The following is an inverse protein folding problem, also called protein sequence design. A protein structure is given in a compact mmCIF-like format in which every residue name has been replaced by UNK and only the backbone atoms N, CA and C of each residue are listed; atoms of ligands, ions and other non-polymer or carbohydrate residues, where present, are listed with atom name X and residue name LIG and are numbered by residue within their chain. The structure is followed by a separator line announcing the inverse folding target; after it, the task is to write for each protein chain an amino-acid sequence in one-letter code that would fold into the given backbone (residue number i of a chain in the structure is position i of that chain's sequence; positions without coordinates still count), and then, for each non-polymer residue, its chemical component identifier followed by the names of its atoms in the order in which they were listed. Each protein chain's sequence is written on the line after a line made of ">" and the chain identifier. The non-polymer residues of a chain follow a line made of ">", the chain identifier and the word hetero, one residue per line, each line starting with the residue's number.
data_IF_756375361586
#
_entry.id   IF_756375361586
#
_cell.length_a   1.000
_cell.length_b   1.000
_cell.length_c   1.000
_cell.angle_alpha   90.00
_cell.angle_beta   90.00
_cell.angle_gamma   90.00
#
_symmetry.space_group_name_H-M   'P 1'
#
loop_
_entity.id
_entity.type
_entity.pdbx_description
1 polymer ?
#
# COMPACT_ATOMS: atom_id res chain seq x y z
N UNK A 1 44.05 22.27 -6.55
CA UNK A 1 44.16 20.94 -5.30
C UNK A 1 43.26 22.42 -4.06
N UNK A 2 42.13 21.82 -3.82
CA UNK A 2 41.25 22.91 -2.69
C UNK A 2 42.04 22.38 -1.60
N UNK A 3 42.58 23.39 -0.66
CA UNK A 3 43.46 23.39 0.64
C UNK A 3 42.23 23.28 1.56
N UNK A 4 42.20 22.47 2.26
CA UNK A 4 40.94 21.90 3.44
C UNK A 4 41.59 22.60 4.18
N UNK A 5 40.77 23.69 4.96
CA UNK A 5 40.49 24.63 5.96
C UNK A 5 40.51 23.96 7.12
N UNK A 6 40.88 23.75 8.01
CA UNK A 6 41.15 23.05 9.17
C UNK A 6 40.45 23.40 10.55
N UNK A 7 39.90 25.55 10.38
CA UNK A 7 39.30 25.88 11.46
C UNK A 7 37.93 25.03 11.74
N UNK A 8 37.05 24.37 11.01
CA UNK A 8 35.89 24.06 11.24
C UNK A 8 35.46 22.49 11.13
N UNK A 9 36.31 21.84 10.70
CA UNK A 9 36.35 20.75 10.77
C UNK A 9 36.19 19.92 12.52
N UNK A 10 35.64 18.55 12.30
CA UNK A 10 34.51 18.48 14.46
C UNK A 10 34.00 19.59 14.25
N UNK A 11 32.88 20.71 13.55
CA UNK A 11 31.87 21.36 14.15
C UNK A 11 30.62 20.61 14.06
N UNK A 12 29.84 20.74 15.08
CA UNK A 12 28.73 19.50 15.42
C UNK A 12 27.16 20.59 15.20
N UNK A 13 26.32 19.69 14.56
CA UNK A 13 24.92 20.41 14.40
C UNK A 13 24.28 19.46 14.67
N UNK A 14 22.86 19.80 14.81
CA UNK A 14 21.41 18.71 14.48
C UNK A 14 21.35 19.45 13.07
N UNK A 15 20.78 17.89 12.50
CA UNK A 15 19.73 18.14 11.60
C UNK A 15 18.04 18.47 11.59
N UNK A 16 17.10 18.38 10.91
CA UNK A 16 15.66 18.71 11.30
C UNK A 16 15.04 17.79 11.76
N UNK A 17 15.61 16.76 11.34
CA UNK A 17 15.40 15.22 12.38
C UNK A 17 15.84 14.63 13.47
N UNK A 18 16.74 15.75 14.09
CA UNK A 18 17.32 15.47 15.76
C UNK A 18 18.72 14.41 15.43
N UNK A 19 18.97 14.30 13.84
CA UNK A 19 20.44 13.34 13.37
C UNK A 19 21.81 14.27 14.05
N UNK A 20 22.82 14.03 14.63
CA UNK A 20 23.95 14.63 14.77
C UNK A 20 24.61 14.49 13.46
N UNK A 21 25.22 16.02 13.23
CA UNK A 21 26.32 16.16 12.33
C UNK A 21 27.28 17.03 12.92
N UNK A 22 28.70 15.80 11.75
CA UNK A 22 29.80 16.66 11.79
C UNK A 22 30.84 16.95 10.83
N UNK A 23 31.32 18.21 10.71
CA UNK A 23 32.15 18.37 9.39
C UNK A 23 33.30 17.71 9.39
N UNK A 24 33.46 16.86 8.86
CA UNK A 24 34.74 16.39 8.76
C UNK A 24 35.52 16.09 7.23
N UNK A 25 35.18 17.53 6.56
CA UNK A 25 35.97 18.49 5.36
C UNK A 25 35.62 19.66 5.22
N UNK A 26 36.05 20.88 4.78
CA UNK A 26 35.63 21.88 5.15
C UNK A 26 36.28 22.45 3.40
N UNK A 27 36.33 23.26 2.50
CA UNK A 27 36.81 23.06 1.86
C UNK A 27 36.73 24.60 1.54
N UNK A 28 35.33 25.16 1.77
CA UNK A 28 34.45 26.47 1.74
C UNK A 28 33.30 26.71 1.92
N UNK A 29 33.04 27.75 1.80
CA UNK A 29 31.00 27.62 2.25
C UNK A 29 30.41 27.09 1.12
N UNK A 30 30.51 26.88 0.52
CA UNK A 30 29.60 26.45 -0.45
C UNK A 30 29.78 25.06 -0.65
N UNK A 31 31.04 24.52 -0.27
CA UNK A 31 31.53 22.93 -0.50
C UNK A 31 32.01 22.61 0.97
N UNK A 32 31.39 21.59 1.67
CA UNK A 32 31.73 21.08 2.84
C UNK A 32 31.01 19.34 2.93
N UNK A 33 31.96 18.42 3.36
CA UNK A 33 31.72 17.38 3.98
C UNK A 33 30.80 17.12 5.11
N UNK A 34 29.71 16.75 5.40
CA UNK A 34 29.38 16.29 6.54
C UNK A 34 29.00 14.82 6.40
N UNK A 35 29.32 14.44 7.79
CA UNK A 35 28.80 12.86 8.37
C UNK A 35 28.05 13.15 9.27
N UNK A 36 26.72 12.19 8.80
CA UNK A 36 25.62 12.14 10.10
C UNK A 36 26.56 11.09 11.04
N UNK A 37 26.33 11.52 12.36
CA UNK A 37 26.83 10.13 13.66
C UNK A 37 26.13 9.16 14.33
N UNK A 38 25.05 8.77 13.60
CA UNK A 38 24.06 7.81 13.42
C UNK A 38 24.90 6.67 12.94
N UNK A 39 24.23 5.25 13.04
CA UNK A 39 25.09 3.67 13.07
C UNK A 39 25.55 3.80 11.36
N UNK A 40 24.93 4.62 10.37
CA UNK A 40 25.13 4.55 9.00
C UNK A 40 26.02 5.30 8.73
N UNK A 41 26.84 6.78 9.78
CA UNK A 41 27.80 7.44 9.15
C UNK A 41 28.06 7.78 7.86
N UNK A 42 26.68 7.93 7.25
CA UNK A 42 26.74 8.78 6.05
C UNK A 42 27.02 10.05 5.69
N UNK A 43 28.11 10.20 4.43
CA UNK A 43 28.38 11.18 4.17
C UNK A 43 28.35 12.18 3.34
N UNK A 44 27.60 13.19 3.01
CA UNK A 44 27.16 14.54 2.16
C UNK A 44 28.00 15.35 2.13
N UNK A 45 27.78 15.72 0.37
CA UNK A 45 28.23 17.39 0.26
C UNK A 45 26.82 18.01 0.75
N UNK A 46 27.70 19.49 1.43
CA UNK A 46 26.24 20.53 1.41
C UNK A 46 27.30 21.79 1.73
N UNK A 47 26.27 23.07 1.98
CA UNK A 47 26.78 24.22 2.20
C UNK A 47 26.33 24.37 3.15
N UNK A 48 27.40 24.95 3.84
CA UNK A 48 27.76 25.21 5.17
C UNK A 48 26.52 26.16 6.11
N UNK A 49 25.90 27.00 5.03
CA UNK A 49 24.56 27.68 5.42
C UNK A 49 23.55 26.90 6.07
N UNK A 50 23.18 25.62 4.76
CA UNK A 50 22.71 24.57 5.15
C UNK A 50 22.90 23.69 6.28
N UNK A 51 24.18 23.58 6.74
CA UNK A 51 25.15 22.40 7.66
C UNK A 51 24.33 23.57 9.43
N UNK A 52 24.74 24.88 9.00
CA UNK A 52 24.04 25.74 10.22
C UNK A 52 22.59 25.63 10.47
N UNK A 53 22.19 25.61 9.51
CA UNK A 53 20.53 26.01 9.72
C UNK A 53 19.69 24.20 9.52
N UNK A 54 20.18 23.50 10.35
CA UNK A 54 20.34 21.63 9.99
C UNK A 54 19.48 21.64 8.89
N UNK A 55 19.55 21.91 7.72
CA UNK A 55 18.69 21.51 6.32
C UNK A 55 19.46 20.78 5.63
N UNK A 56 20.15 19.57 6.41
CA UNK A 56 20.91 18.56 4.98
C UNK A 56 20.26 17.32 5.81
N UNK A 57 19.68 16.45 5.14
CA UNK A 57 18.79 15.32 5.06
C UNK A 57 19.68 14.16 5.16
N UNK A 58 19.17 13.78 6.14
CA UNK A 58 19.85 11.76 6.23
C UNK A 58 18.66 11.24 5.35
N UNK A 59 19.38 10.26 4.74
CA UNK A 59 18.54 9.29 3.51
C UNK A 59 17.75 8.51 4.64
N UNK A 60 18.71 8.22 5.84
CA UNK A 60 17.95 7.09 7.26
C UNK A 60 17.07 7.91 8.10
N UNK A 61 16.80 9.12 8.29
CA UNK A 61 16.09 10.09 8.57
C UNK A 61 14.57 9.11 8.38
N UNK A 62 13.29 9.09 9.34
CA UNK A 62 11.91 8.80 9.56
C UNK A 62 11.62 10.05 8.73
N UNK A 63 11.92 10.07 7.85
CA UNK A 63 11.07 11.36 7.08
C UNK A 63 9.35 11.44 6.72
N UNK A 64 9.51 10.10 6.82
CA UNK A 64 7.78 9.54 5.99
C UNK A 64 6.94 9.35 7.09
N UNK A 65 5.83 10.19 7.95
CA UNK A 65 5.00 9.55 8.59
C UNK A 65 5.80 9.16 9.76
N UNK A 66 7.07 9.61 10.43
CA UNK A 66 7.57 8.63 11.64
C UNK A 66 8.19 7.89 11.33
N UNK A 67 7.93 6.96 10.36
CA UNK A 67 8.17 5.56 10.11
C UNK A 67 8.85 5.57 8.71
N UNK A 68 8.76 5.79 8.21
CA UNK A 68 9.23 5.32 6.29
C UNK A 68 10.72 6.36 6.16
N UNK A 69 11.52 5.96 5.50
CA UNK A 69 12.79 6.83 5.26
C UNK A 69 13.32 6.35 3.69
N UNK A 70 14.33 6.78 3.02
CA UNK A 70 14.33 6.59 1.86
C UNK A 70 15.66 5.38 1.76
N UNK A 71 16.47 5.86 2.49
CA UNK A 71 17.60 5.16 2.54
C UNK A 71 18.90 5.11 1.40
N UNK A 72 19.72 4.91 1.22
CA UNK A 72 20.72 4.36 0.18
C UNK A 72 21.13 3.74 -0.38
N UNK A 73 20.92 3.87 -2.42
CA UNK A 73 20.47 2.56 -3.37
C UNK A 73 20.07 3.37 -4.38
N UNK A 74 19.75 2.40 -5.15
CA UNK A 74 19.94 3.05 -6.94
C UNK A 74 18.57 3.32 -7.63
N UNK A 75 17.65 2.98 -6.41
CA UNK A 75 16.02 3.77 -7.12
C UNK A 75 15.83 5.16 -6.67
N UNK A 76 15.77 5.33 -7.65
CA UNK A 76 15.15 6.84 -7.68
C UNK A 76 13.57 7.52 -7.09
N UNK A 77 13.60 8.44 -6.15
CA UNK A 77 12.34 9.34 -6.17
C UNK A 77 11.56 9.73 -6.98
N UNK A 78 12.77 10.72 -7.56
CA UNK A 78 12.38 11.45 -8.84
C UNK A 78 12.58 11.36 -10.17
N UNK A 79 11.03 10.98 -11.14
CA UNK A 79 11.29 10.79 -12.43
C UNK A 79 11.38 12.60 -13.31
N UNK A 80 12.17 13.34 -13.71
CA UNK A 80 11.90 14.69 -14.12
C UNK A 80 11.46 15.48 -12.23
N UNK A 81 10.78 15.96 -12.49
CA UNK A 81 9.70 16.99 -11.59
C UNK A 81 8.51 16.07 -11.01
N UNK A 82 8.26 14.85 -11.39
CA UNK A 82 7.24 14.13 -10.79
C UNK A 82 8.18 12.50 -10.03
N UNK A 83 7.26 12.38 -9.04
CA UNK A 83 7.42 11.13 -8.25
C UNK A 83 7.62 10.21 -9.09
N UNK A 84 8.09 9.01 -8.85
CA UNK A 84 8.62 7.73 -9.56
C UNK A 84 7.05 6.89 -9.20
N UNK A 85 6.78 6.24 -10.21
CA UNK A 85 5.05 5.27 -9.29
C UNK A 85 5.50 4.13 -8.11
N UNK A 86 6.78 3.52 -8.30
CA UNK A 86 7.11 3.15 -6.91
C UNK A 86 7.30 3.70 -5.65
N UNK A 87 7.81 5.03 -6.11
CA UNK A 87 7.80 5.66 -4.75
C UNK A 87 6.75 6.23 -4.31
N UNK A 88 5.28 6.64 -5.23
CA UNK A 88 3.86 7.07 -5.02
C UNK A 88 3.19 5.66 -4.28
N UNK A 89 3.56 4.60 -4.55
CA UNK A 89 2.99 2.97 -3.87
C UNK A 89 3.39 3.44 -2.44
N UNK A 90 5.05 3.03 -2.62
CA UNK A 90 5.53 3.04 -1.18
C UNK A 90 4.94 4.26 -0.30
N UNK A 91 5.14 5.31 -0.13
CA UNK A 91 4.34 6.05 0.17
C UNK A 91 3.22 6.55 0.48
N UNK A 92 2.20 6.07 -0.20
CA UNK A 92 0.77 5.98 -0.15
C UNK A 92 0.56 4.48 1.40
N UNK A 93 1.33 3.73 0.54
CA UNK A 93 1.17 3.02 1.66
C UNK A 93 1.42 2.95 3.03
N UNK A 94 2.55 3.52 3.19
CA UNK A 94 3.23 4.24 4.77
C UNK A 94 1.73 5.31 4.91
N UNK A 95 1.54 5.83 3.77
CA UNK A 95 0.23 7.11 4.95
C UNK A 95 -1.12 6.16 4.94
N UNK A 96 -1.13 4.79 4.53
CA UNK A 96 -2.52 4.04 5.05
C UNK A 96 -2.86 3.23 6.12
N UNK A 97 -1.25 3.42 6.37
CA UNK A 97 -0.74 2.46 8.11
C UNK A 97 -0.57 3.61 8.79
N UNK A 98 0.15 4.47 8.83
CA UNK A 98 0.77 5.27 10.17
C UNK A 98 0.09 6.74 9.48
N UNK A 99 -0.72 7.07 9.07
CA UNK A 99 -1.55 9.26 8.74
C UNK A 99 -2.58 8.96 9.38
N UNK A 100 -2.82 9.21 11.41
CA UNK A 100 -3.86 9.30 11.57
C UNK A 100 -5.13 9.57 11.16
N UNK A 101 -5.26 10.64 10.13
CA UNK A 101 -6.39 11.44 9.97
C UNK A 101 -6.89 10.29 8.56
N UNK A 102 -6.02 9.90 7.67
CA UNK A 102 -6.37 8.68 6.81
C UNK A 102 -6.92 7.23 7.08
N UNK A 103 -6.58 7.13 8.73
CA UNK A 103 -6.49 6.15 9.09
C UNK A 103 -8.21 6.17 9.74
N UNK A 104 -8.57 7.12 10.31
CA UNK A 104 -9.78 7.48 11.02
C UNK A 104 -10.89 7.98 9.76
N UNK A 105 -10.52 8.20 8.63
CA UNK A 105 -11.60 7.96 7.76
C UNK A 105 -12.15 6.84 6.72
N UNK A 106 -10.56 5.94 7.17
CA UNK A 106 -10.56 4.49 6.33
C UNK A 106 -10.54 3.49 7.33
N UNK A 107 -11.15 3.05 7.85
CA UNK A 107 -11.37 2.26 9.49
C UNK A 107 -10.90 0.85 9.01
N UNK A 108 -10.79 0.06 8.14
CA UNK A 108 -10.04 -1.00 6.68
C UNK A 108 -8.83 -1.23 7.55
N UNK A 109 -8.37 0.14 7.24
CA UNK A 109 -6.54 0.07 7.49
C UNK A 109 -5.91 0.17 9.09
N UNK A 110 -7.08 0.25 9.98
CA UNK A 110 -6.95 -0.23 11.57
C UNK A 110 -6.34 -0.92 11.59
N UNK A 111 -5.11 -1.06 12.13
CA UNK A 111 -4.25 -2.27 13.27
C UNK A 111 -3.41 -2.96 11.61
N UNK A 112 -3.56 -1.82 10.50
CA UNK A 112 -2.65 -2.73 9.60
C UNK A 112 -1.27 -1.95 9.75
N UNK A 113 -0.15 -3.43 9.56
CA UNK A 113 1.74 -2.47 9.61
C UNK A 113 2.18 -2.92 8.40
N UNK A 114 3.32 -1.98 8.79
CA UNK A 114 4.33 -2.77 7.60
C UNK A 114 5.06 -3.45 8.17
N UNK A 115 5.97 -3.94 7.04
CA UNK A 115 7.26 -4.94 8.17
C UNK A 115 8.24 -3.62 8.39
N UNK A 116 9.31 -3.88 8.69
CA UNK A 116 10.50 -2.91 9.27
C UNK A 116 11.33 -2.95 7.55
N UNK A 117 11.64 -3.92 7.08
CA UNK A 117 12.40 -4.06 5.89
C UNK A 117 11.55 -2.91 4.94
N UNK A 118 10.44 -2.92 5.16
CA UNK A 118 9.58 -1.92 4.12
C UNK A 118 9.31 -0.40 4.35
N UNK A 119 9.57 -0.33 5.72
CA UNK A 119 10.16 1.29 5.92
C UNK A 119 11.13 2.21 5.09
N UNK A 120 12.07 1.29 4.93
CA UNK A 120 13.28 1.94 3.94
C UNK A 120 12.75 1.90 2.28
N UNK A 121 12.60 2.96 1.66
CA UNK A 121 11.94 2.52 0.16
C UNK A 121 13.22 1.85 -0.53
N UNK A 122 13.98 1.69 -0.56
CA UNK A 122 14.99 1.34 -1.55
C UNK A 122 14.76 0.00 -1.60
N UNK A 123 14.12 -0.87 -0.18
CA UNK A 123 13.75 -2.03 -0.02
C UNK A 123 12.64 -2.71 -0.75
N UNK A 124 11.89 -1.70 -0.45
CA UNK A 124 10.37 -1.54 -1.01
C UNK A 124 10.13 -1.52 -2.87
N UNK A 125 11.20 -0.54 -2.93
CA UNK A 125 11.41 -0.15 -4.53
C UNK A 125 12.27 -1.48 -5.37
N UNK A 126 13.39 -2.41 -4.36
CA UNK A 126 13.53 -3.95 -4.72
C UNK A 126 12.87 -4.73 -5.47
N UNK A 127 11.93 -4.82 -4.47
CA UNK A 127 10.87 -5.85 -4.37
C UNK A 127 9.68 -5.66 -4.92
N UNK A 128 9.36 -4.39 -5.29
CA UNK A 128 8.61 -3.96 -6.59
C UNK A 128 9.04 -3.79 -7.87
N UNK A 129 10.05 -3.66 -8.21
CA UNK A 129 10.60 -4.16 -9.43
C UNK A 129 10.59 -5.46 -9.85
N UNK A 130 10.46 -6.20 -9.09
CA UNK A 130 10.58 -7.75 -9.05
C UNK A 130 9.34 -8.25 -9.02
N UNK A 131 8.58 -7.75 -8.69
CA UNK A 131 7.15 -8.32 -8.32
C UNK A 131 5.95 -7.65 -9.35
N UNK A 132 5.97 -6.56 -9.34
CA UNK A 132 4.89 -5.90 -10.53
C UNK A 132 5.43 -5.91 -12.19
N UNK A 133 4.02 -6.60 -12.20
CA UNK A 133 3.74 -6.40 -13.71
C UNK A 133 2.25 -5.81 -14.31
N UNK A 134 2.22 -5.72 -15.47
CA UNK A 134 1.40 -4.63 -16.11
C UNK A 134 0.33 -5.65 -16.44
N UNK A 135 -0.85 -5.43 -17.02
CA UNK A 135 -2.34 -6.02 -17.03
C UNK A 135 -3.01 -5.58 -17.73
N UNK A 136 -3.58 -5.38 -18.93
CA UNK A 136 -4.21 -5.27 -19.90
C UNK A 136 -4.16 -4.05 -20.49
N UNK A 137 -3.25 -2.85 -19.58
CA UNK A 137 -3.69 -1.55 -19.77
C UNK A 137 -4.53 -1.32 -18.15
N UNK A 138 -4.58 -1.91 -17.02
CA UNK A 138 -5.01 -1.70 -15.96
C UNK A 138 -4.43 -1.14 -15.03
N UNK A 139 -5.02 -0.44 -13.56
CA UNK A 139 -4.03 0.02 -12.50
C UNK A 139 -3.99 -1.04 -11.54
N UNK A 140 -2.78 -1.58 -11.26
CA UNK A 140 -2.26 -2.27 -10.46
C UNK A 140 -2.36 -2.14 -9.18
N UNK A 141 -2.83 -2.66 -8.17
CA UNK A 141 -3.04 -2.18 -6.99
C UNK A 141 -2.60 -3.31 -6.05
N UNK A 142 -1.64 -2.45 -4.89
CA UNK A 142 -1.20 -3.60 -3.89
C UNK A 142 -2.03 -4.14 -3.02
N UNK A 143 -1.81 -5.66 -2.79
CA UNK A 143 -3.54 -6.21 -1.99
C UNK A 143 -2.66 -7.10 -0.87
N UNK A 144 -2.46 -7.70 0.54
CA UNK A 144 -1.97 -7.80 1.47
C UNK A 144 -2.81 -9.27 2.02
N UNK A 145 -4.24 -9.01 1.37
CA UNK A 145 -5.05 -10.02 2.41
C UNK A 145 -6.10 -11.00 1.19
N UNK A 146 -5.67 -11.26 -0.01
CA UNK A 146 -5.99 -11.76 -1.20
C UNK A 146 -5.60 -13.35 -1.15
N UNK A 147 -4.21 -13.40 -0.60
CA UNK A 147 -3.28 -14.42 -0.64
C UNK A 147 -3.39 -14.92 0.69
N UNK A 148 -4.04 -14.80 1.84
CA UNK A 148 -4.09 -14.56 3.31
C UNK A 148 -4.54 -13.76 3.55
N UNK A 149 -6.07 -14.16 3.84
CA UNK A 149 -7.64 -13.86 4.31
C UNK A 149 -7.13 -13.26 5.41
N UNK A 150 -7.90 -11.68 5.94
CA UNK A 150 -7.94 -11.00 6.82
C UNK A 150 -6.30 -10.85 7.27
N UNK A 151 -5.31 -10.69 6.48
CA UNK A 151 -4.05 -9.99 6.58
C UNK A 151 -3.80 -8.87 7.19
N UNK A 152 -3.22 -8.01 7.93
CA UNK A 152 -3.41 -7.07 8.47
C UNK A 152 -1.67 -6.70 7.75
N UNK A 153 -0.84 -7.37 7.71
CA UNK A 153 0.92 -7.12 7.70
C UNK A 153 1.07 -7.20 6.03
N UNK A 154 1.85 -5.66 5.62
CA UNK A 154 2.15 -5.51 4.30
C UNK A 154 3.71 -6.18 4.40
N UNK A 155 4.29 -6.91 3.52
CA UNK A 155 5.30 -7.66 3.33
C UNK A 155 5.47 -8.45 2.38
N UNK A 156 6.64 -9.10 1.99
CA UNK A 156 7.02 -9.40 0.41
C UNK A 156 7.02 -10.54 0.25
N UNK A 157 5.84 -11.29 1.46
CA UNK A 157 5.35 -12.52 1.09
C UNK A 157 3.55 -12.65 1.38
N UNK A 158 3.26 -11.81 2.09
CA UNK A 158 1.92 -11.80 1.77
C UNK A 158 1.25 -10.45 0.41
N UNK A 159 2.11 -9.60 0.22
CA UNK A 159 1.63 -8.93 -0.84
C UNK A 159 1.37 -8.97 -2.05
N UNK A 160 0.97 -8.89 -3.03
CA UNK A 160 0.88 -9.38 -4.48
C UNK A 160 0.55 -7.97 -5.09
N UNK A 161 0.58 -7.18 -6.33
CA UNK A 161 -0.21 -6.70 -7.65
C UNK A 161 -1.24 -7.29 -7.88
N UNK A 162 -2.66 -6.55 -8.31
CA UNK A 162 -3.60 -7.06 -8.55
C UNK A 162 -4.06 -6.48 -9.75
N UNK A 163 -4.94 -6.57 -10.54
CA UNK A 163 -5.55 -5.61 -11.41
C UNK A 163 -6.92 -5.07 -10.85
N UNK A 164 -6.86 -4.07 -11.03
CA UNK A 164 -7.94 -3.47 -9.97
C UNK A 164 -9.32 -3.66 -10.52
N UNK A 165 -9.92 -4.82 -11.75
CA UNK A 165 -10.93 -5.38 -11.92
C UNK A 165 -11.00 -6.62 -10.80
N UNK A 166 -10.40 -6.78 -10.90
CA UNK A 166 -9.69 -8.26 -9.18
C UNK A 166 -9.92 -7.64 -8.19
N UNK A 167 -9.42 -6.87 -7.87
CA UNK A 167 -9.51 -6.26 -6.36
C UNK A 167 -10.57 -5.88 -6.09
N UNK A 168 -11.34 -5.14 -7.10
CA UNK A 168 -12.80 -4.44 -6.76
C UNK A 168 -13.63 -5.92 -6.37
N UNK A 169 -13.29 -6.78 -6.60
CA UNK A 169 -14.49 -8.09 -6.48
C UNK A 169 -14.19 -8.36 -5.08
N UNK A 170 -12.95 -7.90 -4.18
CA UNK A 170 -13.34 -8.40 -2.49
C UNK A 170 -13.82 -6.82 -1.93
N UNK A 171 -14.01 -5.90 -2.43
CA UNK A 171 -14.58 -4.42 -1.67
C UNK A 171 -15.45 -4.96 -0.96
N UNK A 172 -15.44 -4.51 0.99
CA UNK A 172 -16.51 -4.61 0.98
C UNK A 172 -17.23 -3.42 1.67
N UNK A 173 -18.89 -3.13 1.68
CA UNK A 173 -19.29 -2.14 1.71
C UNK A 173 -20.36 -2.05 3.32
N UNK A 174 -19.29 -2.36 4.01
CA UNK A 174 -20.06 -2.77 6.16
C UNK A 174 -20.56 -1.48 6.20
N UNK A 175 -20.29 -0.04 6.11
CA UNK A 175 -20.93 1.12 5.86
C UNK A 175 -22.35 1.09 5.56
N UNK A 176 -22.84 0.89 4.57
CA UNK A 176 -23.68 0.27 3.94
C UNK A 176 -24.89 -0.79 4.21
N UNK A 177 -24.25 -1.78 4.80
CA UNK A 177 -24.52 -3.27 5.20
C UNK A 177 -25.56 -2.87 6.81
N UNK A 178 -26.83 -3.27 6.07
CA UNK A 178 -27.73 -3.69 7.09
C UNK A 178 -27.42 -4.58 8.72
N UNK A 179 -28.25 -5.12 8.90
CA UNK A 179 -28.34 -6.51 9.98
C UNK A 179 -27.82 -7.71 9.24
N UNK A 180 -28.19 -7.62 8.20
CA UNK A 180 -28.23 -9.07 7.21
C UNK A 180 -26.37 -9.31 6.54
N UNK A 181 -26.30 -10.76 6.54
CA UNK A 181 -25.26 -11.05 5.92
C UNK A 181 -25.03 -10.33 4.61
N UNK A 182 -23.78 -10.57 3.84
CA UNK A 182 -23.42 -9.71 2.32
C UNK A 182 -24.07 -10.78 1.77
N UNK A 183 -24.11 -9.53 0.71
CA UNK A 183 -25.59 -9.95 -0.35
C UNK A 183 -26.62 -10.08 0.26
N UNK A 184 -27.66 -9.34 1.09
CA UNK A 184 -28.72 -9.63 1.28
C UNK A 184 -29.42 -8.27 2.11
N UNK A 185 -30.01 -8.39 1.59
CA UNK A 185 -30.82 -6.40 1.29
C UNK A 185 -32.28 -7.14 2.51
N UNK A 186 -32.82 -6.10 2.93
CA UNK A 186 -34.52 -6.38 3.48
C UNK A 186 -35.30 -5.10 2.36
N UNK A 187 -36.47 -5.85 2.02
CA UNK A 187 -36.99 -4.60 1.18
C UNK A 187 -37.97 -4.69 1.96
N UNK A 188 -38.29 -3.80 2.62
CA UNK A 188 -39.81 -2.93 3.49
C UNK A 188 -40.85 -3.20 3.20
N UNK A 189 -40.53 -2.87 1.83
CA UNK A 189 -42.21 -2.97 1.00
C UNK A 189 -42.75 -4.60 0.96
N UNK A 190 -42.23 -5.24 0.50
CA UNK A 190 -42.62 -6.37 0.53
C UNK A 190 -42.44 -7.78 1.53
N UNK A 191 -41.65 -7.27 2.49
CA UNK A 191 -41.81 -7.93 3.77
C UNK A 191 -40.74 -8.96 3.60
N UNK A 192 -39.75 -9.10 2.70
CA UNK A 192 -38.82 -10.08 2.17
C UNK A 192 -37.60 -9.78 2.54
N UNK A 193 -36.45 -11.10 2.22
CA UNK A 193 -34.91 -11.12 1.79
C UNK A 193 -34.80 -10.88 0.38
N UNK A 194 -33.93 -10.40 -0.10
CA UNK A 194 -33.19 -10.46 -1.48
C UNK A 194 -32.06 -10.79 -1.38
N UNK A 195 -31.44 -11.44 -2.02
CA UNK A 195 -29.98 -11.82 -2.19
C UNK A 195 -29.90 -11.36 -3.67
N UNK A 196 -28.68 -10.69 -3.62
CA UNK A 196 -28.59 -9.86 -5.15
C UNK A 196 -26.57 -9.51 -4.98
N UNK A 197 -25.77 -9.77 -6.23
CA UNK A 197 -24.87 -9.75 -6.62
C UNK A 197 -24.42 -8.81 -7.65
N UNK A 198 -23.38 -7.89 -7.45
CA UNK A 198 -23.19 -6.48 -8.43
C UNK A 198 -21.75 -7.38 -8.90
N UNK A 199 -21.76 -7.12 -10.11
CA UNK A 199 -20.97 -8.10 -11.10
C UNK A 199 -20.97 -6.54 -12.52
N UNK A 200 -19.38 -6.82 -13.03
CA UNK A 200 -19.12 -6.25 -14.35
C UNK A 200 -19.53 -6.68 -15.47
N UNK A 201 -20.22 -6.13 -16.22
CA UNK A 201 -20.17 -6.87 -17.59
C UNK A 201 -19.34 -6.61 -18.55
N UNK A 202 -19.79 -7.31 -19.87
CA UNK A 202 -18.17 -7.14 -20.80
C UNK A 202 -18.28 -5.81 -21.29
N UNK A 203 -19.24 -4.84 -21.38
CA UNK A 203 -18.30 -3.20 -20.84
C UNK A 203 -18.04 -2.90 -19.75
N UNK A 204 -17.71 -3.53 -18.71
CA UNK A 204 -17.03 -2.81 -17.64
C UNK A 204 -18.20 -2.47 -16.96
N UNK A 205 -19.58 -2.15 -17.21
CA UNK A 205 -20.23 -1.74 -16.22
C UNK A 205 -20.69 -2.54 -15.27
N UNK A 206 -21.35 -1.56 -14.46
CA UNK A 206 -22.11 -2.11 -13.30
C UNK A 206 -23.26 -2.49 -13.41
N UNK A 207 -23.69 -4.15 -13.11
CA UNK A 207 -25.17 -4.91 -13.01
C UNK A 207 -25.42 -5.25 -11.75
N UNK A 208 -26.62 -5.18 -11.32
CA UNK A 208 -27.02 -5.87 -10.38
C UNK A 208 -27.64 -7.27 -10.76
N UNK A 209 -27.44 -8.34 -10.18
CA UNK A 209 -27.76 -9.89 -10.79
C UNK A 209 -28.88 -10.19 -9.22
N UNK A 210 -30.23 -10.21 -9.63
CA UNK A 210 -31.12 -10.86 -8.40
C UNK A 210 -30.87 -12.31 -8.91
N UNK A 211 -30.82 -12.90 -7.22
CA UNK A 211 -30.43 -13.85 -6.61
C UNK A 211 -31.74 -14.90 -5.89
N UNK A 212 -32.79 -14.46 -6.24
CA UNK A 212 -33.84 -14.56 -5.56
C UNK A 212 -34.65 -14.35 -4.17
N UNK A 213 -36.03 -14.09 -3.68
CA UNK A 213 -36.52 -13.96 -2.64
C UNK A 213 -36.43 -14.73 -1.56
N UNK A 214 -36.41 -14.39 0.01
CA UNK A 214 -36.49 -15.01 0.65
C UNK A 214 -37.47 -14.81 1.76
N UNK A 215 -37.89 -15.22 2.88
CA UNK A 215 -38.86 -15.31 3.95
C UNK A 215 -37.71 -14.63 4.62
N UNK A 216 -37.82 -13.90 5.90
CA UNK A 216 -37.22 -13.07 6.83
C UNK A 216 -36.65 -14.56 7.86
N UNK A 217 -37.25 -15.12 7.78
CA UNK A 217 -36.80 -16.55 9.22
C UNK A 217 -35.34 -17.36 7.86
N UNK A 218 -35.33 -17.12 6.94
CA UNK A 218 -34.51 -17.76 5.55
C UNK A 218 -33.01 -16.64 5.39
N UNK A 219 -32.83 -15.97 6.35
CA UNK A 219 -31.16 -15.52 5.93
C UNK A 219 -30.07 -15.96 5.63
N UNK A 220 -29.64 -17.26 6.01
CA UNK A 220 -28.57 -18.36 5.87
C UNK A 220 -29.17 -18.72 4.07
N UNK A 221 -30.54 -19.29 3.63
CA UNK A 221 -30.67 -19.56 2.58
C UNK A 221 -30.53 -18.34 1.35
N UNK A 222 -30.77 -17.38 1.96
CA UNK A 222 -30.44 -15.88 0.94
C UNK A 222 -28.37 -15.72 1.12
N UNK A 223 -28.37 -15.91 1.81
CA UNK A 223 -26.58 -15.42 2.02
C UNK A 223 -26.14 -16.93 0.75
N UNK A 224 -26.43 -18.12 1.33
CA UNK A 224 -25.88 -18.97 0.56
C UNK A 224 -26.39 -18.94 -0.85
N UNK A 225 -27.61 -18.42 -1.50
CA UNK A 225 -27.41 -17.96 -3.14
C UNK A 225 -26.51 -16.83 -3.16
N UNK A 226 -26.43 -15.88 -2.39
CA UNK A 226 -25.12 -15.05 -3.07
C UNK A 226 -23.78 -16.07 -2.93
N UNK A 227 -23.37 -16.70 -1.49
CA UNK A 227 -21.92 -17.27 -1.98
C UNK A 227 -21.59 -17.63 -2.98
N UNK A 228 -22.60 -18.79 -2.84
CA UNK A 228 -22.41 -19.45 -4.58
C UNK A 228 -22.25 -19.19 -5.53
N UNK A 229 -23.27 -17.87 -6.07
CA UNK A 229 -22.92 -17.21 -7.36
C UNK A 229 -21.70 -16.14 -6.76
N UNK A 230 -21.27 -15.51 -6.17
CA UNK A 230 -20.19 -14.72 -6.29
C UNK A 230 -18.46 -15.30 -6.31
N UNK A 231 -18.67 -17.01 -5.36
CA UNK A 231 -17.52 -17.63 -5.79
C UNK A 231 -17.74 -18.43 -7.26
N UNK A 232 -18.77 -18.94 -7.89
CA UNK A 232 -18.47 -18.71 -9.11
C UNK A 232 -18.28 -17.52 -9.89
N UNK A 233 -18.39 -16.50 -9.76
CA UNK A 233 -18.29 -15.16 -10.45
C UNK A 233 -16.72 -14.72 -10.58
N UNK A 234 -16.42 -15.05 -9.21
CA UNK A 234 -14.41 -14.84 -8.63
C UNK A 234 -14.12 -16.10 -9.67
N UNK A 235 -14.13 -17.36 -9.79
CA UNK A 235 -13.51 -18.24 -10.51
C UNK A 235 -13.80 -18.08 -12.24
N UNK A 236 -14.68 -17.23 -12.69
CA UNK A 236 -15.27 -16.91 -13.67
C UNK A 236 -13.83 -15.66 -14.32
N UNK A 237 -14.07 -14.68 -13.48
CA UNK A 237 -13.18 -13.60 -13.70
C UNK A 237 -11.19 -13.89 -13.16
N UNK A 238 -11.21 -15.13 -12.74
CA UNK A 238 -9.88 -15.59 -12.24
C UNK A 238 -9.45 -16.34 -13.90
N UNK A 239 -10.36 -17.19 -14.64
CA UNK A 239 -10.04 -17.89 -16.09
C UNK A 239 -10.03 -16.85 -16.60
N UNK A 240 -10.47 -15.77 -17.02
CA UNK A 240 -10.41 -14.44 -17.36
C UNK A 240 -9.12 -13.31 -18.03
N UNK A 241 -8.23 -14.44 -16.38
CA UNK A 241 -6.88 -13.47 -16.26
C UNK A 241 -5.95 -14.53 -15.95
N UNK A 242 -6.38 -15.31 -16.62
CA UNK A 242 -5.20 -16.99 -16.21
C UNK A 242 -3.98 -17.10 -16.93
N UNK A 243 -4.16 -16.22 -17.62
CA UNK A 243 -2.26 -16.24 -18.92
C UNK A 243 -1.95 -15.15 -18.12
N UNK A 244 -2.63 -14.23 -17.34
CA UNK A 244 -2.01 -12.41 -17.19
C UNK A 244 -1.67 -12.72 -15.96
N UNK A 245 -1.72 -13.33 -15.07
CA UNK A 245 -1.45 -13.36 -13.37
C UNK A 245 -0.94 -14.04 -12.88
N UNK A 246 -0.09 -14.25 -11.72
CA UNK A 246 0.63 -14.73 -11.51
C UNK A 246 -0.22 -16.14 -11.17
N UNK A 247 0.14 -17.33 -10.75
CA UNK A 247 0.01 -18.66 -10.67
C UNK A 247 -0.81 -18.52 -9.30
N UNK A 248 0.18 -18.08 -8.30
CA UNK A 248 -0.45 -17.50 -7.03
C UNK A 248 -1.30 -17.37 -6.64
N UNK A 249 -1.36 -16.07 -7.11
CA UNK A 249 -3.33 -15.34 -7.35
C UNK A 249 -4.43 -15.72 -7.83
N UNK A 250 -4.37 -16.74 -9.07
CA UNK A 250 -5.20 -17.61 -9.99
C UNK A 250 -5.40 -18.58 -8.49
N UNK A 251 -4.74 -19.11 -8.06
CA UNK A 251 -5.16 -20.29 -6.93
C UNK A 251 -5.68 -19.64 -5.84
N UNK A 252 -5.26 -18.84 -5.41
CA UNK A 252 -5.84 -18.27 -4.36
C UNK A 252 -7.55 -17.44 -4.65
N UNK A 253 -7.92 -17.66 -5.85
CA UNK A 253 -8.85 -16.86 -6.40
C UNK A 253 -9.87 -18.06 -5.92
N UNK A 254 -9.23 -19.17 -6.75
CA UNK A 254 -10.04 -20.61 -7.01
C UNK A 254 -10.12 -20.81 -5.63
N UNK A 255 -9.53 -20.89 -4.74
CA UNK A 255 -10.01 -21.56 -3.30
C UNK A 255 -10.39 -20.18 -2.40
N UNK A 256 -10.70 -19.19 -3.31
CA UNK A 256 -11.82 -18.35 -2.01
C UNK A 256 -13.04 -18.08 -1.76
N UNK A 257 -13.11 -18.26 0.12
CA UNK A 257 -14.58 -18.59 0.44
C UNK A 257 -15.07 -17.48 0.84
N UNK A 258 -16.16 -17.07 0.59
CA UNK A 258 -17.17 -16.00 0.86
C UNK A 258 -17.72 -16.50 2.12
N UNK A 259 -16.98 -15.77 3.19
CA UNK A 259 -18.21 -15.47 4.64
C UNK A 259 -18.93 -14.94 4.81
N UNK A 260 -19.63 -15.63 5.95
CA UNK A 260 -21.02 -14.39 5.99
C UNK A 260 -21.00 -13.26 6.85
N UNK A 261 -19.58 -12.60 7.36
CA UNK A 261 -19.15 -11.04 7.94
C UNK A 261 -17.80 -10.77 6.88
N UNK A 262 -17.50 -11.20 5.95
CA UNK A 262 -16.92 -11.08 4.82
C UNK A 262 -17.57 -9.19 4.04
#
# INVERSE_FOLDING_TARGET
>A
MYTVKNERIGEENYNTYGTLMRIVEYYNKENIIVEFQDEYRIKVSAKYINFKKGKIKNPYDKSIYNIGYIGVGEFEIYNGNKHTEVYKVWHDLIKRCYEPYFINKNLTYKDCIICEEWHCFQNFAEWYYKNYYECNNETMELDKDILFKNNKIYNSKTCIFVPHRINSLFVKCNKVRGEYPIGVSYSKRDNILTAQCNILDENRRRKNIHLGEFSLNKPFQAFTAYKNFKENYIKQVADEYKELIPIKLYEALYKYEVEIND
#
